data_IF_632133244763
#
_entry.id   IF_632133244763
#
_cell.length_a   1.000
_cell.length_b   1.000
_cell.length_c   1.000
_cell.angle_alpha   90.00
_cell.angle_beta   90.00
_cell.angle_gamma   90.00
#
_symmetry.space_group_name_H-M   'P 1'
#
loop_
_entity.id
_entity.type
_entity.pdbx_description
1 polymer ?
#
# COMPACT_ATOMS: atom_id res chain seq x y z
N UNK A 1 -25.47 -5.99 -15.57
CA UNK A 1 -25.43 -5.16 -15.23
C UNK A 1 -25.12 -5.00 -14.24
N UNK A 2 -23.40 -4.25 -13.80
CA UNK A 2 -23.23 -4.19 -11.93
C UNK A 2 -23.73 -2.68 -11.84
N UNK A 3 -24.55 -2.59 -10.81
CA UNK A 3 -24.81 -1.49 -10.07
C UNK A 3 -23.67 -1.11 -9.40
N UNK A 4 -23.27 -0.31 -10.00
CA UNK A 4 -22.31 0.71 -9.17
C UNK A 4 -22.67 1.53 -7.74
N UNK A 5 -22.48 0.92 -6.73
CA UNK A 5 -22.99 1.40 -5.55
C UNK A 5 -22.80 2.68 -5.48
N UNK A 6 -23.27 3.58 -5.02
CA UNK A 6 -23.03 5.07 -4.92
C UNK A 6 -22.51 5.04 -3.76
N UNK A 7 -22.60 4.28 -2.47
CA UNK A 7 -22.21 4.18 -1.84
C UNK A 7 -20.35 3.21 -1.23
N UNK A 8 -19.55 3.56 -0.66
CA UNK A 8 -18.30 2.53 -0.57
C UNK A 8 -18.80 1.60 0.34
N UNK A 9 -18.34 0.21 0.01
CA UNK A 9 -18.39 -0.74 1.04
C UNK A 9 -17.21 -0.52 2.28
N UNK A 10 -16.58 -0.36 2.26
CA UNK A 10 -15.20 0.12 3.37
C UNK A 10 -14.64 1.18 2.92
N UNK A 11 -13.88 2.29 4.28
CA UNK A 11 -13.29 3.51 4.06
C UNK A 11 -12.94 3.71 4.89
N UNK A 12 -11.41 3.46 5.14
CA UNK A 12 -10.44 3.96 5.67
C UNK A 12 -9.27 5.32 5.77
N UNK A 13 -8.68 5.71 6.56
CA UNK A 13 -7.81 6.88 6.32
C UNK A 13 -6.68 5.96 5.58
N UNK A 14 -5.98 7.02 4.79
CA UNK A 14 -4.76 5.99 4.22
C UNK A 14 -3.44 6.84 4.02
N UNK A 15 -2.02 6.53 4.42
CA UNK A 15 -0.79 7.44 3.83
C UNK A 15 -0.21 6.78 2.95
N UNK A 16 0.59 7.67 1.95
CA UNK A 16 1.59 7.11 1.23
C UNK A 16 3.04 7.41 2.21
N UNK A 17 4.30 6.26 2.17
CA UNK A 17 5.45 6.91 2.63
C UNK A 17 6.34 8.37 2.20
N UNK A 18 5.92 8.60 1.44
CA UNK A 18 6.67 10.05 0.90
C UNK A 18 5.74 11.11 0.46
N UNK A 19 4.86 11.00 0.78
CA UNK A 19 3.26 12.06 0.51
C UNK A 19 2.57 12.28 1.65
N UNK A 20 2.41 13.45 2.25
CA UNK A 20 1.93 14.40 3.41
C UNK A 20 0.16 14.58 2.38
N UNK A 21 -0.86 14.31 3.31
CA UNK A 21 -2.09 14.84 3.30
C UNK A 21 -2.63 15.52 4.24
N UNK A 22 -3.38 16.48 4.72
CA UNK A 22 -4.15 17.14 5.69
C UNK A 22 -5.10 16.35 5.83
N UNK A 23 -5.88 15.46 4.81
CA UNK A 23 -6.60 14.82 5.07
C UNK A 23 -6.64 13.26 3.93
N UNK A 24 -6.97 11.96 4.30
CA UNK A 24 -7.32 11.42 3.27
C UNK A 24 -7.85 9.82 3.39
N UNK A 25 -8.40 9.88 2.36
CA UNK A 25 -9.59 8.17 2.62
C UNK A 25 -9.58 7.27 1.22
N UNK A 26 -9.49 6.29 1.81
CA UNK A 26 -9.49 4.86 1.12
C UNK A 26 -10.64 4.23 0.81
N UNK A 27 -11.21 4.27 -0.24
CA UNK A 27 -13.23 3.59 -0.57
C UNK A 27 -12.45 2.82 -1.33
N UNK A 28 -13.58 1.61 -0.88
CA UNK A 28 -13.29 0.48 -1.74
C UNK A 28 -15.14 0.25 -2.17
N UNK A 29 -15.47 0.12 -3.26
CA UNK A 29 -16.52 0.40 -4.28
C UNK A 29 -16.15 -1.57 -4.40
N UNK A 30 -17.68 -1.77 -5.21
CA UNK A 30 -17.90 -3.25 -5.88
C UNK A 30 -16.87 -3.60 -6.93
N UNK A 31 -16.58 -2.60 -7.43
CA UNK A 31 -15.65 -2.73 -8.88
C UNK A 31 -14.43 -1.57 -8.87
N UNK A 32 -14.33 -0.97 -7.90
CA UNK A 32 -13.21 -0.04 -7.59
C UNK A 32 -12.72 0.05 -6.40
N UNK A 33 -11.16 0.58 -6.41
CA UNK A 33 -10.91 1.26 -5.16
C UNK A 33 -10.59 2.59 -5.74
N UNK A 34 -11.11 4.05 -4.83
CA UNK A 34 -10.70 5.33 -4.53
C UNK A 34 -10.08 5.35 -3.44
N UNK A 35 -8.77 6.56 -4.02
CA UNK A 35 -7.95 7.11 -2.92
C UNK A 35 -8.09 8.16 -3.24
N UNK A 36 -8.68 9.13 -2.51
CA UNK A 36 -8.77 10.66 -2.33
C UNK A 36 -8.43 11.53 -1.25
N UNK A 37 -7.73 12.74 -1.22
CA UNK A 37 -6.91 13.57 0.07
C UNK A 37 -6.95 14.39 -0.56
N UNK A 38 -6.63 15.30 0.23
CA UNK A 38 -6.16 16.64 0.15
C UNK A 38 -5.09 17.03 0.54
N UNK A 39 -3.86 17.68 -0.34
CA UNK A 39 -2.37 18.00 -0.18
C UNK A 39 -2.32 19.72 0.24
N UNK A 40 -1.40 19.99 0.45
CA UNK A 40 -1.14 21.75 0.31
C UNK A 40 -1.10 21.76 -1.11
N UNK A 41 -0.81 21.01 -2.05
CA UNK A 41 -0.22 21.17 -3.16
C UNK A 41 -1.89 21.36 -4.22
N UNK A 42 -2.82 20.54 -3.54
CA UNK A 42 -4.34 20.61 -3.74
C UNK A 42 -5.01 19.15 -4.01
N UNK A 43 -5.66 18.64 -4.43
CA UNK A 43 -6.54 17.44 -4.61
C UNK A 43 -5.87 15.88 -5.08
N UNK A 44 -6.00 15.42 -4.48
CA UNK A 44 -5.33 14.05 -5.12
C UNK A 44 -6.60 13.09 -5.21
N UNK A 45 -6.73 12.76 -6.22
CA UNK A 45 -7.75 11.62 -6.62
C UNK A 45 -7.59 10.72 -7.72
N UNK A 46 -7.12 9.35 -7.29
CA UNK A 46 -7.10 8.08 -7.87
C UNK A 46 -8.19 7.29 -8.07
N UNK A 47 -8.59 6.59 -9.06
CA UNK A 47 -9.46 5.52 -9.10
C UNK A 47 -8.58 4.51 -9.57
N UNK A 48 -8.97 3.25 -8.94
CA UNK A 48 -8.55 1.89 -8.96
C UNK A 48 -9.43 0.50 -9.97
N UNK A 49 -9.43 0.15 -10.38
CA UNK A 49 -10.47 -0.75 -11.03
C UNK A 49 -10.07 -2.07 -10.25
N UNK A 50 -10.85 -2.69 -9.57
CA UNK A 50 -10.73 -3.83 -9.06
C UNK A 50 -9.86 -4.93 -9.92
N UNK A 51 -10.64 -5.18 -11.20
CA UNK A 51 -10.07 -6.01 -12.09
C UNK A 51 -9.02 -5.98 -12.37
N UNK A 52 -7.88 -5.16 -11.91
CA UNK A 52 -6.40 -4.41 -12.64
C UNK A 52 -5.34 -5.11 -11.31
N UNK A 53 -6.22 -5.48 -10.19
CA UNK A 53 -5.40 -5.93 -8.84
C UNK A 53 -5.07 -7.11 -9.24
N UNK A 54 -3.93 -7.71 -9.82
CA UNK A 54 -3.15 -9.12 -9.96
C UNK A 54 -2.87 -9.70 -8.08
N UNK A 55 -2.03 -9.07 -7.41
CA UNK A 55 -2.17 -9.13 -6.02
C UNK A 55 -2.18 -8.15 -4.68
N UNK A 56 -2.04 -8.46 -4.17
CA UNK A 56 -2.32 -7.71 -2.69
C UNK A 56 -1.39 -8.37 -1.60
N UNK A 57 -0.62 -7.40 -0.85
CA UNK A 57 -0.29 -8.36 0.02
C UNK A 57 -0.46 -6.83 1.52
N UNK A 58 -0.54 -7.50 2.65
CA UNK A 58 -0.41 -6.97 4.03
C UNK A 58 0.29 -7.52 5.05
N UNK A 59 0.48 -6.47 5.99
CA UNK A 59 1.35 -6.86 7.18
C UNK A 59 0.97 -6.14 8.08
N UNK A 60 1.45 -6.58 9.71
CA UNK A 60 1.37 -6.48 10.94
C UNK A 60 2.57 -5.58 11.36
N UNK A 61 2.49 -4.83 12.42
CA UNK A 61 3.46 -3.94 13.05
C UNK A 61 3.70 -2.55 12.75
N UNK A 62 4.90 -2.42 13.03
CA UNK A 62 5.21 -0.53 13.57
C UNK A 62 5.98 -0.19 12.08
N UNK A 63 5.29 -0.25 11.12
CA UNK A 63 5.66 0.21 9.81
C UNK A 63 5.49 1.10 9.06
N UNK A 64 6.12 1.97 8.15
CA UNK A 64 4.99 3.51 7.43
C UNK A 64 4.24 2.72 6.50
N UNK A 65 4.10 1.62 6.15
CA UNK A 65 3.71 1.04 4.60
C UNK A 65 3.03 -0.69 5.61
N UNK A 66 1.77 -0.70 5.68
CA UNK A 66 1.29 -2.12 6.02
C UNK A 66 0.28 -2.97 4.80
N UNK A 67 0.51 -2.23 3.72
CA UNK A 67 -0.62 -2.79 2.70
C UNK A 67 0.06 -2.51 1.02
N UNK A 68 -0.24 -3.54 0.27
CA UNK A 68 0.13 -3.21 -0.91
C UNK A 68 -0.38 -4.45 -2.00
N UNK A 69 -0.14 -3.35 -3.09
CA UNK A 69 -1.27 -3.72 -4.36
C UNK A 69 -0.83 -4.08 -5.56
N UNK A 70 0.05 -4.98 -6.33
CA UNK A 70 0.17 -4.99 -7.63
C UNK A 70 -0.70 -4.88 -8.37
N UNK A 71 -0.40 -4.58 -9.19
CA UNK A 71 -1.67 -3.60 -10.44
C UNK A 71 -1.24 -4.28 -11.74
N UNK A 72 -1.84 -4.55 -12.70
CA UNK A 72 -1.85 -5.25 -13.99
C UNK A 72 -1.29 -3.79 -15.14
N UNK A 73 -0.32 -4.04 -15.36
CA UNK A 73 -0.18 -2.74 -16.91
C UNK A 73 -0.81 -2.81 -18.02
N UNK A 74 -1.62 -4.31 -18.16
CA UNK A 74 -1.81 -4.75 -19.39
C UNK A 74 -0.83 -4.77 -20.43
N UNK A 75 -1.47 -5.18 -21.88
CA UNK A 75 -0.55 -5.95 -23.03
C UNK A 75 0.95 -5.21 -23.03
N UNK A 76 0.85 -4.25 -22.58
CA UNK A 76 2.22 -2.98 -23.57
C UNK A 76 2.86 -2.48 -21.99
N UNK A 77 2.49 -2.48 -20.94
CA UNK A 77 2.90 -1.71 -19.33
C UNK A 77 3.42 -2.75 -18.57
N UNK A 78 4.47 -2.08 -17.95
CA UNK A 78 4.64 -3.01 -16.67
C UNK A 78 3.69 -2.54 -15.24
N UNK A 79 3.70 -3.67 -14.71
CA UNK A 79 3.22 -4.30 -13.43
C UNK A 79 3.68 -2.56 -12.51
N UNK A 80 2.58 -2.07 -12.17
CA UNK A 80 2.63 -0.87 -11.15
C UNK A 80 2.56 -1.55 -9.76
N UNK A 81 3.57 -1.34 -8.63
CA UNK A 81 3.20 -1.16 -7.26
C UNK A 81 2.99 0.13 -6.18
N UNK A 82 1.78 -0.14 -5.59
CA UNK A 82 1.27 0.82 -4.69
C UNK A 82 1.58 0.27 -3.80
N UNK A 83 2.41 1.40 -2.44
CA UNK A 83 2.61 0.69 -1.30
C UNK A 83 1.87 2.06 -0.20
N UNK A 84 1.19 1.31 0.84
CA UNK A 84 0.71 2.29 1.92
C UNK A 84 0.16 2.03 2.78
N UNK A 85 0.00 2.90 4.29
CA UNK A 85 -0.23 2.29 5.09
C UNK A 85 -2.03 3.04 5.06
N UNK A 86 -2.77 1.67 5.54
CA UNK A 86 -4.01 1.80 5.64
C UNK A 86 -5.08 1.60 7.32
N UNK A 87 -5.79 2.54 7.77
CA UNK A 87 -6.20 1.60 9.00
C UNK A 87 -6.88 0.23 8.48
N UNK A 88 -7.17 -0.55 9.35
CA UNK A 88 -7.95 -2.03 8.85
C UNK A 88 -7.12 -2.72 8.09
N UNK A 89 -5.86 -3.01 7.66
CA UNK A 89 -5.11 -3.41 6.60
C UNK A 89 -6.05 -4.66 6.55
N UNK A 90 -5.91 -5.45 7.60
CA UNK A 90 -6.53 -6.94 7.45
C UNK A 90 -8.06 -7.15 6.78
N UNK A 91 -8.30 -5.92 7.36
CA UNK A 91 -10.15 -5.82 6.63
C UNK A 91 -9.92 -5.36 5.09
N UNK A 92 -9.34 -4.64 4.71
CA UNK A 92 -8.97 -4.78 3.65
C UNK A 92 -8.74 -5.29 2.46
N UNK A 93 -7.51 -6.32 3.25
CA UNK A 93 -7.04 -7.62 2.12
C UNK A 93 -8.63 -8.29 2.31
N UNK A 94 -9.43 -8.74 3.48
CA UNK A 94 -10.56 -9.77 2.93
C UNK A 94 -12.05 -9.27 1.91
N UNK A 95 -11.69 -7.96 2.13
CA UNK A 95 -12.83 -7.05 1.12
C UNK A 95 -12.25 -6.96 -0.17
N UNK A 96 -11.03 -6.61 -0.75
CA UNK A 96 -10.41 -6.23 -1.74
C UNK A 96 -11.09 -7.88 -2.64
N UNK A 97 -10.24 -8.97 -1.31
CA UNK A 97 -9.63 -10.42 -2.38
C UNK A 97 -11.39 -11.17 -2.20
N UNK A 98 -12.54 -10.72 -1.54
CA UNK A 98 -13.64 -10.92 -1.90
C UNK A 98 -14.19 -10.55 -3.21
N UNK A 99 -13.95 -9.32 -3.76
CA UNK A 99 -14.19 -8.48 -5.09
C UNK A 99 -13.09 -8.51 -6.30
N UNK A 100 -12.14 -9.10 -5.78
CA UNK A 100 -11.17 -8.64 -6.95
C UNK A 100 -11.02 -10.01 -8.03
N UNK A 101 -11.75 -10.22 -8.53
CA UNK A 101 -11.84 -11.57 -9.91
C UNK A 101 -10.01 -12.08 -9.92
N UNK A 102 -9.48 -10.96 -10.24
CA UNK A 102 -8.44 -11.73 -10.90
C UNK A 102 -6.74 -11.45 -9.82
N UNK A 103 -7.52 -11.91 -8.80
CA UNK A 103 -6.15 -11.67 -7.99
C UNK A 103 -5.85 -12.74 -7.95
N UNK A 104 -4.75 -12.98 -7.59
CA UNK A 104 -3.55 -14.33 -7.64
C UNK A 104 -3.93 -14.49 -6.47
N UNK A 105 -3.92 -15.52 -5.89
CA UNK A 105 -3.88 -16.28 -4.20
C UNK A 105 -2.19 -16.38 -3.72
N UNK A 106 -1.51 -16.80 -4.69
CA UNK A 106 -0.03 -16.59 -4.69
C UNK A 106 0.84 -16.39 -5.64
N UNK A 107 0.38 -15.13 -5.71
CA UNK A 107 0.92 -14.06 -6.55
C UNK A 107 2.53 -13.93 -6.07
N UNK A 108 3.62 -13.19 -6.83
CA UNK A 108 4.36 -13.02 -6.50
C UNK A 108 5.02 -12.25 -5.59
N UNK A 109 5.57 -12.63 -5.01
CA UNK A 109 6.10 -11.93 -3.23
C UNK A 109 6.29 -10.32 -3.52
N UNK A 110 5.37 -9.42 -2.93
CA UNK A 110 5.70 -7.56 -2.81
C UNK A 110 6.50 -7.91 -1.72
N UNK A 111 7.69 -7.35 -2.05
CA UNK A 111 8.65 -7.03 -0.89
C UNK A 111 7.97 -6.49 0.24
N UNK A 112 7.94 -6.74 1.44
CA UNK A 112 8.39 -5.85 2.46
C UNK A 112 9.45 -4.78 2.50
N UNK A 113 8.57 -3.66 2.10
CA UNK A 113 10.01 -2.32 1.88
C UNK A 113 10.32 -2.13 3.45
N UNK A 114 11.72 -2.42 3.75
CA UNK A 114 12.50 -2.61 4.76
C UNK A 114 12.33 -1.03 5.39
N UNK A 115 11.92 -0.57 6.31
CA UNK A 115 11.74 0.62 7.52
C UNK A 115 13.38 0.76 7.13
N UNK A 116 13.68 2.02 6.88
CA UNK A 116 14.97 2.78 7.20
C UNK A 116 15.33 3.10 8.36
N UNK A 117 14.93 2.00 9.35
CA UNK A 117 15.15 1.99 11.17
C UNK A 117 15.95 1.11 11.39
N UNK A 118 16.43 0.29 10.75
CA UNK A 118 17.43 -0.85 10.78
C UNK A 118 19.06 0.42 10.50
N UNK A 119 18.77 1.71 11.31
CA UNK A 119 20.02 2.28 12.01
C UNK A 119 20.25 0.79 13.29
N UNK A 120 21.48 0.53 12.87
CA UNK A 120 22.19 -0.12 14.07
C UNK A 120 23.25 0.71 14.00
N UNK A 121 23.31 1.38 15.37
CA UNK A 121 24.74 1.95 15.85
C UNK A 121 25.71 1.16 16.19
N UNK A 122 27.01 0.53 15.09
CA UNK A 122 27.82 0.05 15.04
C UNK A 122 29.30 0.99 15.79
N UNK A 123 28.66 1.04 17.35
CA UNK A 123 29.60 1.88 17.99
C UNK A 123 30.70 1.56 18.45
N UNK A 124 32.29 1.98 18.47
CA UNK A 124 33.39 0.78 18.39
C UNK A 124 34.37 0.21 19.41
N UNK A 125 35.16 -0.37 18.38
CA UNK A 125 36.26 -1.11 19.23
C UNK A 125 37.64 -0.51 18.98
N UNK A 126 38.05 -0.17 20.13
CA UNK A 126 39.28 0.52 19.68
C UNK A 126 40.43 -0.52 19.46
N UNK A 127 41.09 -0.59 19.01
CA UNK A 127 42.68 -0.32 18.91
C UNK A 127 43.38 0.92 19.11
N UNK A 128 43.61 1.46 20.43
CA UNK A 128 44.89 1.61 20.96
C UNK A 128 46.12 0.44 21.03
N UNK A 129 47.28 0.45 20.06
CA UNK A 129 48.20 -0.25 20.62
C UNK A 129 49.21 0.94 20.88
N UNK A 130 49.80 0.69 21.70
CA UNK A 130 51.21 1.71 22.36
C UNK A 130 52.31 0.86 22.18
N UNK A 131 53.27 1.23 21.86
CA UNK A 131 54.89 0.81 21.82
C UNK A 131 55.36 -0.34 22.27
N UNK A 132 56.54 -0.65 21.52
CA UNK A 132 57.77 -1.30 21.68
C UNK A 132 58.88 -0.92 20.84
#
# INVERSE_FOLDING_TARGET
MYFSSSDPVLSSPFHYPHQSFLWSRLRLFEDRIEFVGLRWTGLHRRTLPLARVKNLRWWTGSGDINFALLLDGGDDGEDERIYLHVDAAGLWKHEVAARAQNLIADGPDLPKQKSSSDSSPSSPNGKRARAA
#
